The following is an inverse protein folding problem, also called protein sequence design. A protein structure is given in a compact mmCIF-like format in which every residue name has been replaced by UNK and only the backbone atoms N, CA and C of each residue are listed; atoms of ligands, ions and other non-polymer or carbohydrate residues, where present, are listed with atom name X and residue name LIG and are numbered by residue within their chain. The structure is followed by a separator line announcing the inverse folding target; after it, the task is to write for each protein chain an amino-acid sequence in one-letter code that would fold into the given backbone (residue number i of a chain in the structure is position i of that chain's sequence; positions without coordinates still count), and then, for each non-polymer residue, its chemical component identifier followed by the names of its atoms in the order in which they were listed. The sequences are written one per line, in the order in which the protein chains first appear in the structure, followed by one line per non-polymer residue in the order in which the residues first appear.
data_IF_963093375639
#
_entry.id   IF_963093375639
#
_cell.length_a   1.000
_cell.length_b   1.000
_cell.length_c   1.000
_cell.angle_alpha   90.00
_cell.angle_beta   90.00
_cell.angle_gamma   90.00
#
_symmetry.space_group_name_H-M   'P 1'
#
loop_
_entity.id
_entity.type
_entity.pdbx_description
1 polymer ?
#
# COMPACT_ATOMS: atom_id res chain seq x y z
N UNK A 1 -61.05 10.89 -34.68
CA UNK A 1 -59.98 11.51 -35.59
C UNK A 1 -58.73 12.49 -35.21
N UNK A 2 -57.54 12.58 -35.25
CA UNK A 2 -56.07 13.23 -34.45
C UNK A 2 -56.09 13.37 -33.12
N UNK A 3 -54.93 12.89 -32.78
CA UNK A 3 -53.46 12.75 -32.69
C UNK A 3 -53.23 11.93 -31.72
N UNK A 4 -51.88 11.12 -31.55
CA UNK A 4 -51.86 10.49 -30.44
C UNK A 4 -50.47 11.74 -30.16
N UNK A 5 -49.81 12.12 -29.38
CA UNK A 5 -48.09 12.95 -29.11
C UNK A 5 -47.34 11.82 -28.30
N UNK A 6 -46.51 11.29 -29.28
CA UNK A 6 -45.78 10.31 -28.67
C UNK A 6 -44.53 11.19 -28.08
N UNK A 7 -44.39 11.24 -26.31
CA UNK A 7 -43.67 12.62 -25.47
C UNK A 7 -42.18 11.06 -25.97
N UNK A 8 -41.02 11.50 -26.45
CA UNK A 8 -39.76 10.61 -26.17
C UNK A 8 -39.06 11.26 -25.49
N UNK A 9 -39.37 10.63 -24.02
CA UNK A 9 -37.83 10.75 -23.16
C UNK A 9 -36.77 10.65 -23.46
N UNK A 10 -35.85 12.07 -23.81
CA UNK A 10 -34.76 11.72 -24.08
C UNK A 10 -33.99 11.35 -23.00
N UNK A 11 -33.34 9.71 -22.79
CA UNK A 11 -32.72 9.82 -22.37
C UNK A 11 -31.02 10.36 -22.44
N UNK A 12 -30.85 11.73 -21.35
CA UNK A 12 -29.28 12.38 -21.65
C UNK A 12 -28.60 11.46 -20.59
N UNK A 13 -27.99 10.12 -20.61
CA UNK A 13 -26.92 9.72 -20.01
C UNK A 13 -25.91 10.64 -19.84
N UNK A 14 -26.06 11.21 -18.60
CA UNK A 14 -24.67 11.75 -18.46
C UNK A 14 -23.64 10.75 -17.52
N UNK A 15 -22.76 10.75 -18.83
CA UNK A 15 -21.33 9.75 -18.70
C UNK A 15 -20.70 11.47 -18.25
N UNK A 16 -20.65 11.07 -16.58
CA UNK A 16 -19.60 12.01 -15.68
C UNK A 16 -18.27 10.63 -16.27
N UNK A 17 -17.24 11.82 -16.63
CA UNK A 17 -16.10 10.89 -16.82
C UNK A 17 -15.85 10.84 -15.81
N UNK A 18 -15.34 9.59 -15.10
CA UNK A 18 -15.04 9.22 -14.21
C UNK A 18 -13.21 9.37 -13.98
N UNK A 19 -12.72 10.53 -13.63
CA UNK A 19 -11.36 10.73 -13.42
C UNK A 19 -10.53 9.81 -13.15
N UNK A 20 -10.39 9.29 -14.15
CA UNK A 20 -9.20 7.98 -13.90
C UNK A 20 -8.08 8.85 -12.69
N UNK A 21 -8.12 8.51 -11.62
CA UNK A 21 -7.04 9.55 -11.08
C UNK A 21 -5.53 8.34 -10.95
N UNK A 22 -4.80 8.98 -11.70
CA UNK A 22 -3.10 8.43 -12.34
C UNK A 22 -2.83 8.57 -10.58
N UNK A 23 -2.67 7.09 -9.80
CA UNK A 23 -1.64 7.40 -8.81
C UNK A 23 -0.40 8.14 -9.09
N UNK A 24 -0.15 9.35 -8.56
CA UNK A 24 1.07 9.87 -8.15
C UNK A 24 2.00 9.44 -7.35
N UNK A 25 3.42 9.12 -7.79
CA UNK A 25 3.97 8.70 -6.61
C UNK A 25 4.39 10.03 -6.06
N UNK A 26 3.79 9.73 -4.51
CA UNK A 26 3.83 10.84 -3.31
C UNK A 26 4.96 11.48 -3.01
N UNK A 27 4.78 13.05 -3.05
CA UNK A 27 6.34 13.46 -2.45
C UNK A 27 6.92 12.79 -0.89
N UNK A 28 6.02 12.38 -0.27
CA UNK A 28 6.40 11.47 0.90
C UNK A 28 5.48 10.16 0.92
N UNK A 29 5.81 9.31 1.13
CA UNK A 29 4.99 8.32 1.73
C UNK A 29 4.87 8.14 3.17
N UNK A 30 3.04 8.03 3.36
CA UNK A 30 3.00 7.44 4.72
C UNK A 30 1.75 6.63 4.80
N UNK A 31 1.52 6.12 5.95
CA UNK A 31 0.55 4.81 5.96
C UNK A 31 -0.71 4.92 5.23
N UNK A 32 -1.00 6.40 5.18
CA UNK A 32 -2.53 6.42 4.59
C UNK A 32 -2.57 6.58 3.69
N UNK A 33 -1.18 7.12 2.43
CA UNK A 33 -1.41 7.19 0.94
C UNK A 33 -0.77 5.91 0.70
N UNK A 34 -0.01 4.95 1.62
CA UNK A 34 0.79 4.02 0.29
C UNK A 34 0.22 2.85 -0.25
N UNK A 35 -0.40 2.43 0.35
CA UNK A 35 -1.61 1.64 -0.72
C UNK A 35 -2.18 1.58 -1.96
N UNK A 36 -2.47 3.36 -1.56
CA UNK A 36 -3.09 3.81 -3.33
C UNK A 36 -2.50 4.92 -3.50
N UNK A 37 -0.80 4.44 -3.98
CA UNK A 37 -0.11 5.69 -4.36
C UNK A 37 0.66 4.69 -5.47
N UNK A 38 1.16 4.94 -6.64
CA UNK A 38 2.13 4.45 -7.33
C UNK A 38 3.32 4.49 -6.59
N UNK A 39 4.33 3.27 -6.71
CA UNK A 39 5.54 3.11 -6.12
C UNK A 39 6.56 3.33 -6.80
N UNK A 40 7.49 3.72 -6.48
CA UNK A 40 8.96 4.02 -7.12
C UNK A 40 9.89 2.55 -7.33
N UNK A 41 10.19 2.22 -8.11
CA UNK A 41 11.30 0.94 -8.34
C UNK A 41 12.37 1.49 -7.26
N UNK A 42 12.98 -0.06 -7.24
CA UNK A 42 13.97 0.15 -5.92
C UNK A 42 14.94 -0.17 -7.12
N UNK A 43 16.44 1.18 -6.71
CA UNK A 43 17.71 0.65 -7.64
C UNK A 43 18.73 0.18 -6.70
N UNK A 44 19.00 -0.02 -5.58
CA UNK A 44 19.31 -1.01 -5.12
C UNK A 44 18.89 -1.38 -4.03
N UNK A 45 19.32 -2.85 -3.53
CA UNK A 45 19.04 -3.53 -2.29
C UNK A 45 20.28 -4.68 -1.62
N UNK A 46 20.41 -4.35 -0.59
CA UNK A 46 21.22 -5.00 0.15
C UNK A 46 21.10 -5.40 1.44
N UNK A 47 21.45 -6.96 1.64
CA UNK A 47 21.53 -7.78 2.85
C UNK A 47 22.26 -7.11 3.79
N UNK A 48 22.04 -6.37 5.41
CA UNK A 48 22.60 -5.59 6.07
C UNK A 48 23.44 -6.78 7.20
N UNK A 49 23.57 -8.04 6.98
CA UNK A 49 24.34 -8.88 7.77
C UNK A 49 23.28 -9.49 9.24
N UNK A 50 22.46 -9.11 9.37
CA UNK A 50 21.61 -9.20 10.33
C UNK A 50 20.04 -9.92 9.90
N UNK A 51 19.65 -10.43 8.95
CA UNK A 51 18.73 -11.15 8.49
C UNK A 51 17.56 -9.71 7.91
N UNK A 52 17.91 -8.48 7.91
CA UNK A 52 17.31 -7.38 7.70
C UNK A 52 17.74 -7.07 5.76
N UNK A 53 17.14 -6.01 5.51
CA UNK A 53 17.92 -5.35 4.03
C UNK A 53 17.67 -3.81 4.11
N UNK A 54 18.21 -3.25 3.74
CA UNK A 54 17.99 -1.69 2.87
C UNK A 54 18.80 -1.38 1.86
N UNK A 55 17.71 -0.05 1.19
CA UNK A 55 18.18 0.22 -0.18
C UNK A 55 17.59 1.53 -0.44
N UNK A 56 17.68 1.80 -1.94
CA UNK A 56 16.96 3.56 -2.36
C UNK A 56 15.98 2.91 -3.85
N UNK A 57 15.42 3.52 -3.86
CA UNK A 57 14.18 3.84 -4.73
C UNK A 57 15.20 5.03 -6.18
N UNK A 58 14.88 4.62 -7.39
CA UNK A 58 15.47 5.47 -8.56
C UNK A 58 15.66 6.40 -7.79
N UNK A 59 14.50 7.51 -7.27
CA UNK A 59 14.80 8.66 -6.87
C UNK A 59 15.77 8.98 -5.63
N UNK A 60 16.39 8.12 -5.27
CA UNK A 60 17.53 8.03 -4.02
C UNK A 60 15.90 8.30 -2.76
N UNK A 61 15.24 7.55 -2.26
CA UNK A 61 14.70 7.61 -1.09
C UNK A 61 15.30 5.99 -0.29
N UNK A 62 15.86 6.04 0.69
CA UNK A 62 16.20 5.30 1.58
C UNK A 62 14.75 4.24 1.73
N UNK A 63 14.98 3.33 1.81
CA UNK A 63 13.65 1.91 2.41
C UNK A 63 14.45 1.17 3.17
N UNK A 64 13.95 0.44 4.58
CA UNK A 64 14.50 -0.56 5.00
C UNK A 64 13.47 -1.81 5.68
N UNK A 65 14.35 -2.91 5.59
CA UNK A 65 13.44 -3.79 6.48
C UNK A 65 13.71 -4.54 7.55
N UNK A 66 13.37 -4.21 8.36
CA UNK A 66 14.46 -5.08 9.78
C UNK A 66 13.60 -6.63 10.18
N UNK A 67 14.27 -7.10 10.47
CA UNK A 67 13.23 -8.12 11.58
C UNK A 67 12.59 -8.01 12.67
N UNK A 68 11.31 -8.11 12.92
CA UNK A 68 10.87 -7.92 14.66
C UNK A 68 11.58 -9.04 15.29
N UNK A 69 11.99 -8.78 16.28
CA UNK A 69 12.22 -10.01 16.94
C UNK A 69 11.27 -10.04 18.16
N UNK A 70 10.83 -11.61 18.41
CA UNK A 70 9.78 -11.83 19.35
C UNK A 70 9.91 -13.03 19.65
N UNK A 71 9.52 -13.82 20.41
CA UNK A 71 9.47 -15.31 21.61
C UNK A 71 8.68 -16.59 20.65
N UNK A 72 8.04 -16.17 19.81
CA UNK A 72 6.76 -16.76 19.06
C UNK A 72 7.71 -17.38 17.77
N UNK A 73 8.86 -17.43 17.97
CA UNK A 73 9.71 -17.79 16.20
C UNK A 73 9.11 -17.49 14.87
N UNK A 74 8.05 -16.30 15.61
CA UNK A 74 7.55 -15.57 14.17
C UNK A 74 8.43 -14.85 12.80
N UNK A 75 8.25 -15.11 11.60
CA UNK A 75 9.22 -14.45 10.62
C UNK A 75 8.42 -13.55 10.41
N UNK A 76 8.63 -12.18 11.27
CA UNK A 76 7.83 -11.20 10.66
C UNK A 76 9.37 -9.75 9.99
N UNK A 77 9.29 -8.92 9.45
CA UNK A 77 9.75 -7.91 8.96
C UNK A 77 9.19 -6.51 9.14
N UNK A 78 9.78 -5.27 9.97
CA UNK A 78 9.44 -4.19 9.38
C UNK A 78 9.36 -3.56 8.45
N UNK A 79 8.95 -2.72 7.26
CA UNK A 79 9.06 -2.23 6.03
C UNK A 79 9.22 -1.10 6.49
N UNK A 80 9.88 0.14 5.99
CA UNK A 80 9.84 1.53 6.46
C UNK A 80 10.51 2.05 5.23
N UNK A 81 9.55 3.01 4.62
CA UNK A 81 10.10 3.93 3.69
C UNK A 81 9.43 5.08 4.15
N UNK A 82 10.31 6.69 3.86
CA UNK A 82 10.15 8.03 4.34
C UNK A 82 9.08 7.67 6.44
N UNK A 83 7.60 7.92 5.87
CA UNK A 83 6.85 7.87 7.05
C UNK A 83 6.04 6.57 6.75
N UNK A 84 6.08 6.17 6.12
CA UNK A 84 5.20 4.58 6.20
C UNK A 84 6.20 3.47 6.80
N UNK A 85 5.27 2.99 7.49
CA UNK A 85 5.72 1.75 7.94
C UNK A 85 4.98 0.43 8.00
N UNK A 86 5.46 -0.68 7.47
CA UNK A 86 3.83 -1.49 7.51
C UNK A 86 4.98 -2.92 8.51
N UNK A 87 4.50 -4.58 7.90
CA UNK A 87 5.22 -5.07 8.44
C UNK A 87 4.79 -6.48 7.50
N UNK A 88 5.79 -7.28 7.05
CA UNK A 88 5.79 -8.32 6.09
C UNK A 88 5.96 -9.70 7.10
N UNK A 89 5.48 -10.75 6.45
CA UNK A 89 5.35 -12.04 6.78
C UNK A 89 5.04 -13.02 6.28
N UNK A 90 4.96 -14.20 5.91
CA UNK A 90 4.29 -15.39 5.47
C UNK A 90 3.36 -15.46 5.14
N UNK A 91 2.35 -14.43 6.06
CA UNK A 91 1.26 -14.96 5.80
C UNK A 91 0.66 -13.44 5.02
N UNK A 92 1.57 -12.61 4.91
CA UNK A 92 1.15 -11.92 3.58
C UNK A 92 1.47 -10.33 4.40
N UNK A 93 0.81 -9.40 4.20
CA UNK A 93 0.93 -7.82 4.58
C UNK A 93 0.47 -7.44 5.85
N UNK A 94 0.75 -6.77 7.20
CA UNK A 94 0.03 -6.42 7.84
C UNK A 94 0.24 -5.58 8.21
N UNK A 95 -0.37 -4.03 8.58
CA UNK A 95 -0.93 -3.18 8.88
C UNK A 95 -1.19 -2.72 10.24
N UNK A 96 -0.05 -2.30 10.83
CA UNK A 96 -0.02 -2.14 12.83
C UNK A 96 0.37 -0.82 13.05
N UNK A 97 0.52 -0.19 14.13
CA UNK A 97 1.29 0.98 14.60
C UNK A 97 2.16 0.29 15.42
N UNK A 98 2.43 -0.17 15.84
CA UNK A 98 3.63 -1.15 16.54
C UNK A 98 3.49 -2.70 16.25
N UNK A 99 4.87 -3.26 16.55
CA UNK A 99 5.14 -4.43 16.68
C UNK A 99 4.74 -5.28 17.09
N UNK A 100 4.58 -5.25 18.43
CA UNK A 100 3.66 -5.52 19.38
C UNK A 100 2.29 -6.14 19.11
N UNK A 101 1.53 -4.91 18.02
CA UNK A 101 0.38 -5.31 17.18
C UNK A 101 0.43 -6.31 16.41
N UNK A 102 1.27 -6.16 15.63
CA UNK A 102 1.90 -6.72 14.30
C UNK A 102 1.57 -8.06 14.98
N UNK A 103 2.74 -8.41 15.84
CA UNK A 103 2.82 -10.01 16.65
C UNK A 103 1.20 -10.22 16.78
N UNK A 104 0.86 -9.92 17.09
CA UNK A 104 -0.59 -9.89 17.77
C UNK A 104 -1.81 -10.22 16.19
N UNK A 105 -1.70 -9.54 15.57
CA UNK A 105 -2.62 -9.41 14.60
C UNK A 105 -2.30 -10.77 13.51
N UNK A 106 -0.54 -11.42 13.98
CA UNK A 106 -0.27 -12.52 12.92
C UNK A 106 -0.61 -13.63 13.96
N UNK A 107 -0.30 -14.07 14.95
CA UNK A 107 -0.92 -15.15 15.86
C UNK A 107 -2.75 -15.03 15.48
N UNK A 108 -3.87 -13.65 15.49
CA UNK A 108 -4.83 -14.37 14.85
C UNK A 108 -4.83 -14.66 13.61
N UNK A 109 -4.33 -14.49 12.31
CA UNK A 109 -4.60 -15.11 11.53
C UNK A 109 -4.14 -16.56 11.22
N UNK A 110 -4.10 -17.28 12.40
CA UNK A 110 -3.63 -19.14 12.30
C UNK A 110 -4.97 -19.20 11.79
#
# INVERSE_FOLDING_TARGET
MKKRFLMMAILMGSFLPTQLAWAEVPAVYTNANYINSTHEEPADFYNDGWGGFYGHTVTGRLFTQTPVTNDENIRLHKFVIDEAFFYISDRGTIWADSDLMAVSIYLTLG
#
